data_IF_503305659028
#
_entry.id   IF_503305659028
#
_cell.length_a   1.000
_cell.length_b   1.000
_cell.length_c   1.000
_cell.angle_alpha   90.00
_cell.angle_beta   90.00
_cell.angle_gamma   90.00
#
_symmetry.space_group_name_H-M   'P 1'
#
loop_
_entity.id
_entity.type
_entity.pdbx_description
1 polymer ?
#
# COMPACT_ATOMS: atom_id res chain seq x y z
N UNK A 1 84.48 -15.28 9.52
CA UNK A 1 83.38 -15.35 10.61
C UNK A 1 82.27 -13.98 10.71
N UNK A 2 81.45 -14.10 9.60
CA UNK A 2 80.16 -13.73 9.20
C UNK A 2 79.11 -14.19 9.55
N UNK A 3 78.10 -14.57 10.40
CA UNK A 3 76.78 -14.61 10.43
C UNK A 3 76.37 -13.78 11.66
N UNK A 4 75.89 -12.29 11.04
CA UNK A 4 74.71 -11.36 11.75
C UNK A 4 74.17 -10.67 10.18
N UNK A 5 73.09 -11.11 9.50
CA UNK A 5 72.49 -9.85 9.16
C UNK A 5 70.97 -10.49 8.39
N UNK A 6 70.46 -11.45 8.81
CA UNK A 6 68.87 -12.12 8.12
C UNK A 6 68.06 -11.79 9.02
N UNK A 7 68.41 -11.84 10.25
CA UNK A 7 66.99 -11.64 11.30
C UNK A 7 65.69 -10.43 11.08
N UNK A 8 66.58 -9.46 10.44
CA UNK A 8 66.18 -8.04 10.79
C UNK A 8 65.01 -7.60 9.91
N UNK A 9 65.21 -8.37 8.40
CA UNK A 9 64.36 -8.08 7.47
C UNK A 9 62.81 -9.03 7.48
N UNK A 10 62.79 -10.12 7.73
CA UNK A 10 61.80 -10.84 8.21
C UNK A 10 60.25 -10.56 9.84
N UNK A 11 61.27 -10.33 10.58
CA UNK A 11 60.73 -9.12 11.55
C UNK A 11 59.54 -7.56 11.41
N UNK A 12 60.67 -7.16 10.10
CA UNK A 12 59.49 -5.72 9.66
C UNK A 12 58.60 -5.82 8.74
N UNK A 13 58.99 -6.99 7.72
CA UNK A 13 57.83 -7.33 6.52
C UNK A 13 56.52 -8.15 7.73
N UNK A 14 56.55 -8.69 8.92
CA UNK A 14 55.16 -9.43 10.25
C UNK A 14 54.70 -8.17 10.25
N UNK A 15 55.58 -7.34 11.26
CA UNK A 15 54.80 -5.92 11.67
C UNK A 15 53.80 -5.12 10.66
N UNK A 16 55.05 -5.16 9.80
CA UNK A 16 53.82 -4.28 8.34
C UNK A 16 52.38 -4.77 7.61
N UNK A 17 52.71 -6.53 7.99
CA UNK A 17 52.12 -7.32 7.45
C UNK A 17 50.76 -6.83 8.42
N UNK A 18 50.90 -7.20 9.82
CA UNK A 18 49.95 -7.21 11.02
C UNK A 18 49.30 -5.83 11.25
N UNK A 19 50.16 -4.55 10.77
CA UNK A 19 49.52 -2.93 10.60
C UNK A 19 48.72 -2.98 10.09
N UNK A 20 48.82 -3.63 8.24
CA UNK A 20 47.92 -3.64 7.59
C UNK A 20 46.96 -4.29 7.40
N UNK A 21 46.85 -5.70 8.44
CA UNK A 21 45.70 -6.23 8.54
C UNK A 21 44.79 -5.75 9.80
N UNK A 22 45.29 -4.78 10.38
CA UNK A 22 44.67 -4.06 11.69
C UNK A 22 44.42 -2.89 10.77
N UNK A 23 44.81 -1.82 10.28
CA UNK A 23 44.13 -1.19 9.33
C UNK A 23 42.62 -1.25 8.34
N UNK A 24 43.08 -2.31 7.88
CA UNK A 24 41.79 -3.14 6.84
C UNK A 24 40.85 -3.63 7.61
N UNK A 25 40.65 -3.89 8.82
CA UNK A 25 39.98 -4.40 10.01
C UNK A 25 39.32 -3.03 10.61
N UNK A 26 39.82 -1.95 10.79
CA UNK A 26 39.60 -0.53 11.13
C UNK A 26 38.30 -0.03 9.97
N UNK A 27 38.44 -0.48 8.68
CA UNK A 27 37.73 0.24 7.94
C UNK A 27 36.38 -0.93 7.54
N UNK A 28 36.37 -2.35 8.31
CA UNK A 28 35.35 -2.74 8.70
C UNK A 28 34.53 -2.39 9.11
N UNK A 29 34.38 -1.43 10.12
CA UNK A 29 33.73 -0.96 10.73
C UNK A 29 32.05 -0.83 9.99
N UNK A 30 31.07 -1.67 9.89
CA UNK A 30 30.19 -1.16 9.43
C UNK A 30 29.54 0.15 9.64
N UNK A 31 29.70 1.08 8.27
CA UNK A 31 28.96 2.25 8.50
C UNK A 31 27.64 2.10 8.84
N UNK A 32 26.91 1.87 9.53
CA UNK A 32 25.46 2.46 9.58
C UNK A 32 25.58 3.72 9.42
N UNK A 33 24.72 3.52 8.52
CA UNK A 33 24.47 4.97 8.28
C UNK A 33 23.66 5.60 8.88
N UNK A 34 23.56 6.28 10.12
CA UNK A 34 22.82 6.91 10.58
C UNK A 34 21.94 7.59 9.61
N UNK A 35 20.97 6.88 8.75
CA UNK A 35 19.55 7.33 8.18
C UNK A 35 19.16 7.93 9.41
N UNK A 36 19.51 9.24 9.66
CA UNK A 36 18.71 9.73 10.46
C UNK A 36 17.09 9.97 9.61
N UNK A 37 16.80 9.45 9.95
CA UNK A 37 15.31 8.75 9.34
C UNK A 37 14.13 9.81 9.58
N UNK A 38 14.01 10.29 8.27
CA UNK A 38 12.71 11.16 8.05
C UNK A 38 11.76 10.62 8.12
N UNK A 39 11.10 10.39 9.37
CA UNK A 39 9.58 10.27 10.21
C UNK A 39 8.87 10.02 9.00
N UNK A 40 8.28 8.91 8.39
CA UNK A 40 7.35 8.60 7.24
C UNK A 40 6.01 9.16 7.66
N UNK A 41 5.72 9.94 6.81
CA UNK A 41 4.17 10.55 7.34
C UNK A 41 3.10 9.73 6.17
N UNK A 42 1.86 8.77 6.94
CA UNK A 42 1.07 8.57 5.93
C UNK A 42 -0.10 9.07 6.10
N UNK A 43 -0.56 9.36 4.92
CA UNK A 43 -1.67 9.70 5.23
C UNK A 43 -3.10 9.10 5.08
N UNK A 44 -4.01 8.44 5.69
CA UNK A 44 -5.17 8.11 5.83
C UNK A 44 -6.41 8.36 5.33
N UNK A 45 -7.39 8.02 4.49
CA UNK A 45 -8.29 9.06 3.94
C UNK A 45 -9.21 7.38 4.02
N UNK A 46 -10.76 7.96 4.66
CA UNK A 46 -11.58 7.52 4.58
C UNK A 46 -13.14 7.87 4.25
N UNK A 47 -14.14 7.27 3.86
CA UNK A 47 -15.51 7.53 4.09
C UNK A 47 -16.15 7.39 5.78
N UNK A 48 -15.41 6.51 6.35
CA UNK A 48 -15.94 6.17 7.50
C UNK A 48 -15.13 6.97 8.47
N UNK A 49 -15.70 6.74 9.95
CA UNK A 49 -15.33 7.57 10.67
C UNK A 49 -14.01 7.15 11.21
N UNK A 50 -13.03 7.78 11.51
CA UNK A 50 -11.53 7.43 12.18
C UNK A 50 -11.37 6.35 13.05
N UNK A 51 -12.15 5.93 14.02
CA UNK A 51 -12.42 5.21 14.65
C UNK A 51 -13.50 4.10 14.57
N UNK A 52 -13.00 3.17 13.57
CA UNK A 52 -13.74 1.76 13.18
C UNK A 52 -12.62 0.75 13.49
N UNK A 53 -13.11 -0.32 13.18
CA UNK A 53 -12.22 -1.76 13.00
C UNK A 53 -11.69 -1.91 12.49
N UNK A 54 -11.54 -1.18 11.07
CA UNK A 54 -10.65 -1.12 9.82
C UNK A 54 -9.25 -0.41 10.54
N UNK A 55 -9.76 0.83 11.00
CA UNK A 55 -8.35 1.13 11.70
C UNK A 55 -7.61 1.35 12.58
N UNK A 56 -8.60 0.53 13.69
CA UNK A 56 -7.73 -0.76 14.49
C UNK A 56 -7.07 -1.52 14.69
N UNK A 57 -7.48 -2.35 13.31
CA UNK A 57 -6.73 -3.20 12.71
C UNK A 57 -5.09 -3.10 11.49
N UNK A 58 -5.24 -1.66 10.99
CA UNK A 58 -4.19 -0.84 10.50
C UNK A 58 -3.12 -0.69 12.22
N UNK A 59 -3.77 0.28 12.41
CA UNK A 59 -2.83 0.37 13.39
C UNK A 59 -2.12 -0.65 14.34
N UNK A 60 -3.01 -1.71 14.42
CA UNK A 60 -2.24 -2.90 14.94
C UNK A 60 -1.42 -3.46 14.20
N UNK A 61 -1.51 -3.70 12.66
CA UNK A 61 -0.67 -4.27 12.13
C UNK A 61 0.91 -2.96 12.01
N UNK A 62 0.13 -2.13 11.65
CA UNK A 62 1.92 -1.03 11.86
C UNK A 62 2.55 -1.40 13.35
N UNK A 63 1.67 -1.74 14.27
CA UNK A 63 2.84 -2.04 15.45
C UNK A 63 3.48 -3.58 15.56
N UNK A 64 2.92 -4.44 15.13
CA UNK A 64 3.48 -5.85 15.08
C UNK A 64 4.63 -5.68 14.37
N UNK A 65 4.84 -4.94 13.13
CA UNK A 65 5.73 -4.23 11.82
C UNK A 65 7.08 -3.94 12.78
N UNK A 66 6.61 -2.99 14.39
CA UNK A 66 7.91 -2.10 14.89
C UNK A 66 7.19 -0.75 14.53
N UNK A 67 6.19 -0.17 14.17
CA UNK A 67 5.62 1.33 13.84
C UNK A 67 4.94 1.65 15.08
N UNK A 68 4.86 2.63 15.34
CA UNK A 68 4.05 2.71 16.73
C UNK A 68 4.07 4.45 16.55
N UNK A 69 3.54 5.28 15.79
CA UNK A 69 2.01 6.41 15.87
C UNK A 69 2.64 7.08 16.86
N UNK A 70 3.33 8.68 16.07
CA UNK A 70 3.91 9.94 16.97
C UNK A 70 4.94 8.88 17.73
N UNK A 71 6.17 7.90 17.68
CA UNK A 71 7.06 7.72 17.82
C UNK A 71 7.75 7.47 16.44
N UNK A 72 8.02 6.39 15.49
CA UNK A 72 8.78 6.35 14.32
C UNK A 72 8.08 6.44 12.63
N UNK A 73 6.74 6.64 12.88
CA UNK A 73 5.19 6.98 12.43
C UNK A 73 4.54 8.08 12.72
N UNK A 74 4.40 8.77 11.67
CA UNK A 74 2.84 9.98 12.06
C UNK A 74 1.98 9.95 10.49
N UNK A 75 0.54 9.35 11.65
CA UNK A 75 -0.59 9.49 10.42
C UNK A 75 -1.61 10.35 10.78
N UNK A 76 -1.17 10.84 9.45
CA UNK A 76 -2.93 12.24 9.29
C UNK A 76 -3.77 11.28 8.11
N UNK A 77 -4.69 11.30 9.67
CA UNK A 77 -6.06 10.59 9.63
C UNK A 77 -6.98 11.65 9.00
N UNK A 78 -8.04 11.22 8.09
CA UNK A 78 -8.96 11.90 7.42
C UNK A 78 -10.19 11.56 6.81
N UNK A 79 -11.29 11.55 7.40
CA UNK A 79 -12.57 11.17 7.32
C UNK A 79 -13.60 12.07 6.89
N UNK A 80 -13.97 11.58 5.66
CA UNK A 80 -15.18 12.27 5.22
C UNK A 80 -16.75 12.17 6.09
N UNK A 81 -16.55 11.09 7.33
CA UNK A 81 -17.86 11.00 8.52
C UNK A 81 -19.06 10.61 7.60
N UNK A 82 -18.83 9.94 6.64
CA UNK A 82 -20.21 9.74 5.66
C UNK A 82 -20.22 10.66 4.53
N UNK A 83 -20.03 11.82 4.76
CA UNK A 83 -20.27 12.97 3.43
C UNK A 83 -19.06 12.82 2.57
N UNK A 84 -19.40 11.64 1.17
CA UNK A 84 -18.12 11.32 0.72
C UNK A 84 -18.08 12.52 0.03
N UNK A 85 -18.89 13.59 -0.40
CA UNK A 85 -18.11 14.63 -1.47
C UNK A 85 -16.87 15.82 -0.85
N UNK A 86 -16.62 15.09 0.16
CA UNK A 86 -15.31 15.83 1.08
C UNK A 86 -14.44 15.66 0.68
N UNK A 87 -14.27 14.03 0.33
CA UNK A 87 -13.13 13.60 0.21
C UNK A 87 -12.45 13.33 -0.33
N UNK A 88 -12.47 14.60 -2.03
CA UNK A 88 -11.73 15.44 -2.61
C UNK A 88 -10.72 16.13 -1.97
N UNK A 89 -11.46 17.13 -1.18
CA UNK A 89 -10.99 18.73 -0.75
C UNK A 89 -9.98 18.10 0.67
N UNK A 90 -10.35 16.19 1.34
CA UNK A 90 -9.31 15.91 2.10
C UNK A 90 -7.66 15.02 1.67
N UNK A 91 -8.66 14.95 0.46
CA UNK A 91 -6.87 14.36 -0.24
C UNK A 91 -6.23 15.54 -1.18
N UNK A 92 -6.74 16.49 -1.13
CA UNK A 92 -5.51 17.51 -1.51
C UNK A 92 -4.96 18.22 -0.35
N UNK A 93 -5.46 18.14 0.60
CA UNK A 93 -4.70 17.96 2.09
C UNK A 93 -3.94 17.39 2.63
N UNK A 94 -4.02 16.33 1.93
CA UNK A 94 -2.78 15.60 2.49
C UNK A 94 -1.68 15.56 1.07
N UNK A 95 -1.80 15.70 -0.02
CA UNK A 95 -1.20 16.17 -1.15
C UNK A 95 -0.68 17.38 -0.33
N UNK A 96 -0.88 18.81 0.01
CA UNK A 96 -0.34 19.83 0.83
C UNK A 96 0.09 19.47 1.77
N UNK A 97 0.09 18.43 2.76
CA UNK A 97 1.17 18.07 3.63
C UNK A 97 2.21 17.15 3.28
N UNK A 98 2.34 17.00 1.91
CA UNK A 98 3.62 16.08 1.26
C UNK A 98 4.05 14.97 1.99
N UNK A 99 2.58 13.75 2.06
CA UNK A 99 2.65 12.43 2.70
C UNK A 99 3.97 11.57 1.71
N UNK A 100 4.54 11.19 2.63
CA UNK A 100 4.42 10.02 2.15
C UNK A 100 4.37 8.82 0.96
N UNK A 101 3.09 8.58 1.48
CA UNK A 101 2.19 7.79 0.83
C UNK A 101 0.84 7.85 1.64
N UNK A 102 -0.37 7.97 0.75
CA UNK A 102 -1.67 7.90 0.77
C UNK A 102 -2.46 6.08 1.34
N UNK A 103 -2.76 5.79 1.91
CA UNK A 103 -3.69 5.05 2.24
C UNK A 103 -4.90 4.44 2.31
N UNK A 104 -6.09 3.53 1.56
CA UNK A 104 -7.45 4.12 0.69
C UNK A 104 -8.21 3.11 1.65
N UNK A 105 -8.80 2.91 2.22
CA UNK A 105 -10.11 1.34 2.50
C UNK A 105 -11.04 1.42 1.60
N UNK A 106 -10.68 1.43 0.25
CA UNK A 106 -12.22 1.40 -1.06
C UNK A 106 -12.02 2.24 -1.46
N UNK A 107 -13.05 2.06 -3.21
CA UNK A 107 -13.23 2.51 -4.05
C UNK A 107 -13.35 4.00 -4.28
N UNK A 108 -14.01 4.66 -2.94
CA UNK A 108 -14.21 6.16 -3.68
C UNK A 108 -13.35 6.93 -3.12
N UNK A 109 -12.34 6.72 -1.95
CA UNK A 109 -11.25 7.53 -1.40
C UNK A 109 -10.28 7.15 -2.53
N UNK A 110 -10.22 5.72 -2.78
CA UNK A 110 -9.19 5.60 -3.81
C UNK A 110 -9.00 6.74 -5.23
N UNK A 111 -10.23 6.61 -5.11
CA UNK A 111 -10.83 7.83 -6.90
C UNK A 111 -10.25 8.87 -6.39
N UNK A 112 -10.64 9.50 -5.10
CA UNK A 112 -10.29 11.29 -4.49
C UNK A 112 -8.61 10.86 -4.19
N UNK A 113 -8.13 9.81 -4.16
CA UNK A 113 -6.56 10.08 -3.96
C UNK A 113 -6.49 10.19 -5.13
N UNK A 114 -6.31 9.05 -6.26
CA UNK A 114 -6.54 9.44 -7.22
C UNK A 114 -6.53 10.96 -8.11
N UNK A 115 -7.38 11.09 -8.01
CA UNK A 115 -7.83 12.83 -9.03
C UNK A 115 -6.45 13.58 -8.29
N UNK A 116 -6.63 13.48 -6.90
CA UNK A 116 -5.79 14.57 -6.46
C UNK A 116 -3.59 14.51 -6.43
N UNK A 117 -3.59 13.17 -6.83
CA UNK A 117 -2.07 12.94 -7.16
C UNK A 117 -1.37 11.97 -7.68
N UNK A 118 -0.77 12.00 -8.71
CA UNK A 118 -0.24 10.84 -9.86
C UNK A 118 1.04 10.55 -9.47
N UNK A 119 1.83 11.26 -8.33
CA UNK A 119 3.24 10.94 -7.59
C UNK A 119 3.35 9.92 -6.52
N UNK A 120 2.48 10.83 -5.53
CA UNK A 120 2.15 10.13 -4.33
C UNK A 120 1.74 8.35 -4.05
N UNK A 121 2.88 7.55 -3.92
CA UNK A 121 1.95 6.08 -3.75
C UNK A 121 0.62 6.15 -3.15
N UNK A 122 -0.19 5.84 -3.61
CA UNK A 122 -1.15 5.27 -2.76
C UNK A 122 -1.52 3.32 -3.09
N UNK A 123 -2.04 3.27 -1.52
CA UNK A 123 -2.13 1.82 -1.43
C UNK A 123 -3.69 1.70 -0.73
N UNK A 124 -4.08 0.42 -1.99
CA UNK A 124 -5.59 0.09 -1.47
C UNK A 124 -5.60 -0.72 -0.57
N UNK A 125 -5.93 -0.73 0.35
CA UNK A 125 -6.12 -1.55 1.58
C UNK A 125 -7.46 -2.87 1.33
N UNK A 126 -8.58 -2.62 0.11
CA UNK A 126 -9.14 -3.68 -0.23
C UNK A 126 -9.82 -2.66 -1.73
N UNK A 127 -10.40 -3.29 -2.67
CA UNK A 127 -11.09 -2.89 -3.80
C UNK A 127 -11.07 -4.19 -4.37
N UNK A 128 -12.39 -4.29 -4.56
CA UNK A 128 -13.67 -4.96 -5.61
C UNK A 128 -13.24 -5.23 -7.21
N UNK A 129 -12.83 -4.33 -7.48
CA UNK A 129 -12.27 -4.17 -9.37
C UNK A 129 -11.39 -3.14 -9.53
N UNK A 130 -10.33 -3.35 -9.07
CA UNK A 130 -9.59 -2.29 -9.50
C UNK A 130 -9.06 -2.12 -10.66
N UNK A 131 -8.97 -2.78 -11.40
CA UNK A 131 -8.92 -2.58 -12.90
C UNK A 131 -10.02 -2.30 -14.18
N UNK A 132 -11.56 -2.62 -13.35
CA UNK A 132 -12.46 -1.93 -13.76
C UNK A 132 -12.89 -0.44 -13.32
N UNK A 133 -12.33 -0.34 -12.03
CA UNK A 133 -12.51 0.81 -11.55
C UNK A 133 -11.12 2.26 -12.13
N UNK A 134 -10.43 1.53 -12.94
CA UNK A 134 -9.47 2.07 -13.85
C UNK A 134 -8.09 2.44 -12.64
N UNK A 135 -8.08 2.01 -11.70
CA UNK A 135 -6.82 2.12 -11.05
C UNK A 135 -5.88 1.93 -10.67
N UNK A 136 -5.96 0.31 -11.53
CA UNK A 136 -4.65 -0.25 -12.02
C UNK A 136 -4.80 -0.84 -13.79
N UNK A 137 -3.53 -1.04 -14.72
CA UNK A 137 -3.80 -1.61 -15.97
C UNK A 137 -4.23 -3.45 -15.37
N UNK A 138 -3.50 -3.78 -14.72
CA UNK A 138 -3.50 -5.04 -14.08
C UNK A 138 -3.16 -5.59 -12.70
N UNK A 139 -3.56 -6.64 -12.11
CA UNK A 139 -2.95 -6.62 -10.60
C UNK A 139 -1.72 -7.30 -10.46
N UNK A 140 -1.40 -8.03 -11.67
CA UNK A 140 0.30 -8.12 -11.94
C UNK A 140 1.36 -6.83 -12.00
N UNK A 141 0.71 -5.86 -12.51
CA UNK A 141 1.57 -4.86 -13.37
C UNK A 141 0.29 -3.60 -13.50
N UNK A 142 0.55 -2.95 -12.26
CA UNK A 142 0.04 -1.64 -11.66
C UNK A 142 -0.28 -0.46 -12.92
N UNK A 143 0.66 -0.25 -12.84
CA UNK A 143 1.48 0.59 -14.58
C UNK A 143 1.18 2.20 -13.86
N UNK A 144 1.03 2.51 -12.53
CA UNK A 144 1.15 3.75 -11.91
C UNK A 144 1.21 3.82 -10.85
N UNK A 145 0.97 5.26 -9.63
CA UNK A 145 1.44 5.69 -8.46
C UNK A 145 0.15 4.77 -7.60
N UNK A 146 -0.62 3.70 -7.70
CA UNK A 146 -1.87 2.79 -7.26
C UNK A 146 -1.12 1.55 -7.25
N UNK A 147 -1.03 1.06 -6.05
CA UNK A 147 -1.34 -0.79 -5.87
C UNK A 147 -1.72 -1.18 -4.30
N UNK A 148 -1.84 -2.12 -4.16
CA UNK A 148 -2.74 -2.81 -3.14
C UNK A 148 -3.38 -4.14 -3.28
N UNK A 149 -4.37 -4.53 -2.02
CA UNK A 149 -5.02 -5.68 -2.07
C UNK A 149 -6.55 -5.23 -3.25
N UNK A 150 -6.89 -6.68 -3.95
CA UNK A 150 -8.10 -6.85 -4.23
C UNK A 150 -9.06 -7.98 -3.83
N UNK A 151 -10.40 -7.24 -3.41
CA UNK A 151 -10.66 -9.10 -2.96
C UNK A 151 -11.74 -9.48 -3.80
N UNK A 152 -11.88 -10.59 -4.31
CA UNK A 152 -12.04 -11.29 -6.29
C UNK A 152 -13.99 -11.14 -5.42
N UNK A 153 -14.53 -10.22 -5.18
CA UNK A 153 -15.87 -10.48 -4.69
C UNK A 153 -16.79 -10.62 -6.48
N UNK A 154 -15.97 -9.99 -7.26
CA UNK A 154 -16.88 -9.14 -8.34
C UNK A 154 -16.85 -11.21 -9.21
N UNK A 155 -15.63 -11.64 -8.81
CA UNK A 155 -15.44 -13.12 -10.15
C UNK A 155 -16.44 -13.72 -9.35
N UNK A 156 -16.34 -14.00 -7.99
CA UNK A 156 -17.41 -15.05 -7.32
C UNK A 156 -18.28 -14.57 -7.38
N UNK A 157 -18.94 -13.77 -7.74
CA UNK A 157 -20.78 -13.27 -8.31
C UNK A 157 -21.17 -14.49 -8.61
N UNK A 158 -21.13 -15.07 -9.76
CA UNK A 158 -21.20 -15.75 -10.39
C UNK A 158 -21.07 -17.82 -9.83
N UNK A 159 -20.67 -17.91 -9.15
CA UNK A 159 -19.99 -18.73 -8.31
C UNK A 159 -21.14 -18.65 -7.35
N UNK A 160 -21.52 -17.99 -6.70
CA UNK A 160 -22.06 -17.74 -5.38
C UNK A 160 -23.36 -17.83 -5.77
N UNK A 161 -23.93 -17.65 -7.50
CA UNK A 161 -25.63 -17.57 -7.69
C UNK A 161 -25.25 -19.19 -8.35
N UNK A 162 -24.15 -19.62 -8.93
CA UNK A 162 -24.15 -21.35 -9.09
C UNK A 162 -24.86 -22.04 -7.95
N UNK A 163 -23.80 -21.87 -6.78
CA UNK A 163 -23.71 -22.44 -5.73
C UNK A 163 -25.23 -22.54 -5.07
N UNK A 164 -25.90 -21.15 -5.28
CA UNK A 164 -27.48 -21.04 -4.59
C UNK A 164 -28.36 -22.20 -5.49
N UNK A 165 -27.77 -21.90 -6.83
CA UNK A 165 -28.86 -22.55 -7.64
C UNK A 165 -29.12 -24.56 -7.43
N UNK A 166 -27.75 -24.48 -6.96
CA UNK A 166 -27.54 -26.60 -6.67
C UNK A 166 -28.20 -26.37 -5.13
N UNK A 167 -28.27 -25.10 -4.09
CA UNK A 167 -28.97 -25.84 -2.72
C UNK A 167 -30.46 -25.50 -3.14
N UNK A 168 -30.40 -24.75 -3.91
CA UNK A 168 -32.31 -24.32 -4.06
C UNK A 168 -32.72 -24.68 -5.56
N UNK A 169 -32.65 -25.96 -5.95
CA UNK A 169 -32.97 -26.41 -7.29
C UNK A 169 -34.03 -25.41 -7.99
N UNK A 170 -35.34 -25.43 -7.67
CA UNK A 170 -36.53 -24.85 -8.00
C UNK A 170 -36.65 -23.27 -8.01
N UNK A 171 -35.12 -22.34 -7.77
CA UNK A 171 -34.66 -20.94 -7.76
C UNK A 171 -35.04 -20.48 -9.34
N UNK A 172 -36.29 -19.68 -9.46
CA UNK A 172 -36.60 -19.01 -10.79
C UNK A 172 -36.29 -17.77 -10.91
N UNK A 173 -36.01 -17.03 -9.55
CA UNK A 173 -36.03 -15.52 -9.45
C UNK A 173 -35.16 -15.26 -8.21
N UNK A 174 -34.01 -14.13 -8.81
CA UNK A 174 -33.51 -13.35 -7.31
C UNK A 174 -33.63 -12.72 -7.39
N UNK A 175 -33.11 -11.66 -6.37
CA UNK A 175 -33.33 -10.18 -6.41
C UNK A 175 -31.91 -10.10 -6.00
N UNK A 176 -31.21 -9.03 -6.60
CA UNK A 176 -29.63 -8.26 -6.19
C UNK A 176 -30.10 -7.19 -5.85
N UNK A 177 -29.71 -6.55 -4.61
CA UNK A 177 -29.73 -5.23 -3.96
C UNK A 177 -28.24 -4.58 -3.96
N UNK A 178 -28.42 -3.56 -4.39
CA UNK A 178 -27.16 -2.77 -4.67
C UNK A 178 -27.46 -1.13 -4.57
N UNK A 179 -26.23 -0.46 -4.32
CA UNK A 179 -26.06 1.05 -3.69
C UNK A 179 -25.99 1.75 -5.18
N UNK A 180 -26.94 2.47 -5.85
CA UNK A 180 -26.29 3.28 -6.74
C UNK A 180 -25.08 3.88 -6.75
N UNK A 181 -24.39 4.30 -5.81
CA UNK A 181 -23.20 5.08 -5.41
C UNK A 181 -21.98 3.74 -6.11
N UNK A 182 -21.88 3.16 -6.57
CA UNK A 182 -21.37 2.58 -7.34
C UNK A 182 -21.03 3.11 -8.93
N UNK A 183 -19.57 3.28 -9.29
CA UNK A 183 -19.56 3.59 -10.67
C UNK A 183 -20.29 3.06 -11.88
N UNK A 184 -19.92 1.68 -11.21
CA UNK A 184 -20.16 0.38 -12.13
C UNK A 184 -21.49 0.12 -12.03
N UNK A 185 -22.45 0.64 -11.51
CA UNK A 185 -23.64 0.74 -11.68
C UNK A 185 -24.17 1.24 -12.92
N UNK A 186 -23.71 2.50 -13.44
CA UNK A 186 -24.11 3.70 -14.15
C UNK A 186 -23.61 3.05 -16.00
N UNK A 187 -22.12 2.13 -15.70
CA UNK A 187 -21.96 1.27 -16.99
C UNK A 187 -23.21 0.27 -17.58
N UNK A 188 -23.16 -0.64 -15.84
CA UNK A 188 -24.51 -1.79 -16.43
C UNK A 188 -25.79 -1.62 -16.67
N UNK A 189 -26.32 -0.49 -16.06
CA UNK A 189 -27.61 -0.12 -16.90
C UNK A 189 -27.54 0.90 -18.17
N UNK A 190 -26.60 0.82 -18.57
CA UNK A 190 -26.46 1.23 -20.19
C UNK A 190 -25.97 0.39 -20.67
N UNK A 191 -25.40 -0.69 -20.40
CA UNK A 191 -25.47 -2.35 -20.97
C UNK A 191 -26.62 -3.10 -21.12
N UNK A 192 -27.43 -2.84 -19.84
CA UNK A 192 -29.17 -3.48 -20.19
C UNK A 192 -29.89 -2.77 -21.22
N UNK A 193 -29.69 -1.37 -21.42
CA UNK A 193 -31.28 -0.72 -22.13
C UNK A 193 -30.54 -0.92 -23.09
N UNK A 194 -28.92 -1.25 -23.93
CA UNK A 194 -28.75 -1.58 -25.16
C UNK A 194 -28.97 -3.06 -25.59
N UNK A 195 -29.45 -3.84 -24.57
CA UNK A 195 -30.09 -5.25 -25.12
C UNK A 195 -31.05 -5.37 -25.04
N UNK A 196 -32.17 -4.39 -24.49
CA UNK A 196 -33.74 -4.74 -24.41
C UNK A 196 -34.00 -3.64 -26.06
N UNK A 197 -33.55 -3.37 -26.86
CA UNK A 197 -33.69 -2.79 -28.23
C UNK A 197 -32.75 -3.70 -29.37
N UNK A 198 -32.70 -4.59 -29.24
CA UNK A 198 -32.44 -5.67 -30.12
C UNK A 198 -33.75 -6.83 -29.64
#
# INVERSE_FOLDING_TARGET
>A
MKIVGHHSSEVSKSVFCVALSALLFALCVPAQAQQTGKIPRIGYISGSPPNSERTDAFRLGLRELGYVEGKNIVIEWRSAEGKLDRLPALAADLVRLKVDMIVTPGATSTRAAKEATSTIPIVMTQDPDPIGNGFVASLARPGGNITGLSNLNRELSGKRLELLKEVVPKLSRVAVFGTSTFPGNAQNKKRRNSRQEH
#
